data_IF_179666840737
#
_entry.id   IF_179666840737
#
_cell.length_a   1.000
_cell.length_b   1.000
_cell.length_c   1.000
_cell.angle_alpha   90.00
_cell.angle_beta   90.00
_cell.angle_gamma   90.00
#
_symmetry.space_group_name_H-M   'P 1'
#
loop_
_entity.id
_entity.type
_entity.pdbx_description
1 polymer ?
#
# COMPACT_ATOMS: atom_id res chain seq x y z
N UNK A 1 -40.78 4.15 9.93
CA UNK A 1 -41.13 2.50 10.37
C UNK A 1 -42.16 2.72 10.08
N UNK A 2 -43.09 2.71 9.25
CA UNK A 2 -44.96 2.52 9.07
C UNK A 2 -45.67 1.85 10.25
N UNK A 3 -45.01 0.67 10.16
CA UNK A 3 -45.54 -0.40 11.10
C UNK A 3 -45.89 0.00 12.97
N UNK A 4 -44.64 1.34 13.49
CA UNK A 4 -44.32 1.60 14.37
C UNK A 4 -44.67 3.12 14.47
N UNK A 5 -45.79 3.84 13.50
CA UNK A 5 -45.58 4.99 13.25
C UNK A 5 -44.68 6.38 14.00
N UNK A 6 -43.21 5.37 14.44
CA UNK A 6 -41.97 6.13 14.46
C UNK A 6 -41.25 6.41 13.94
N UNK A 7 -40.64 7.87 13.24
CA UNK A 7 -38.93 7.90 12.55
C UNK A 7 -37.63 7.05 13.34
N UNK A 8 -37.35 6.88 12.75
CA UNK A 8 -36.03 6.11 12.96
C UNK A 8 -35.17 7.28 12.40
N UNK A 9 -33.75 7.31 12.69
CA UNK A 9 -32.62 7.99 12.00
C UNK A 9 -31.88 7.24 10.65
N UNK A 10 -32.02 8.03 9.48
CA UNK A 10 -31.71 8.13 8.51
C UNK A 10 -29.73 7.64 8.18
N UNK A 11 -29.52 7.31 9.23
CA UNK A 11 -27.75 6.50 9.33
C UNK A 11 -28.18 4.95 9.91
N UNK A 12 -29.75 4.78 10.32
CA UNK A 12 -30.28 3.23 11.26
C UNK A 12 -30.32 2.75 9.97
N UNK A 13 -30.97 3.14 8.72
CA UNK A 13 -31.24 2.78 7.69
C UNK A 13 -30.47 2.28 6.50
N UNK A 14 -30.51 1.04 6.02
CA UNK A 14 -29.53 -0.05 5.34
C UNK A 14 -27.93 -0.11 6.26
N UNK A 15 -27.70 -0.27 7.06
CA UNK A 15 -26.68 -0.81 8.63
C UNK A 15 -26.41 -2.04 8.08
N UNK A 16 -27.46 -3.16 7.82
CA UNK A 16 -27.25 -3.94 7.88
C UNK A 16 -27.87 -5.04 9.09
N UNK A 17 -28.64 -4.12 10.20
CA UNK A 17 -29.89 -5.00 11.28
C UNK A 17 -30.65 -4.40 10.90
N UNK A 18 -31.61 -5.51 11.27
CA UNK A 18 -33.46 -4.92 10.70
C UNK A 18 -33.67 -4.04 12.29
N UNK A 19 -34.15 -2.94 12.20
CA UNK A 19 -34.73 -2.20 13.56
C UNK A 19 -36.17 -1.89 13.19
N UNK A 20 -36.52 -2.01 11.87
CA UNK A 20 -37.92 -2.63 11.81
C UNK A 20 -38.35 -3.95 12.23
N UNK A 21 -39.58 -4.42 12.84
CA UNK A 21 -40.05 -5.78 12.86
C UNK A 21 -40.93 -6.37 11.23
N UNK A 22 -40.89 -5.34 10.36
CA UNK A 22 -41.20 -5.76 9.00
C UNK A 22 -39.48 -5.43 8.36
N UNK A 23 -38.46 -5.13 8.52
CA UNK A 23 -37.09 -4.98 7.73
C UNK A 23 -37.57 -3.81 7.26
N UNK A 24 -38.41 -3.02 6.80
CA UNK A 24 -38.50 -1.91 6.13
C UNK A 24 -37.03 -0.96 5.37
N UNK A 25 -36.47 -0.88 6.84
CA UNK A 25 -35.19 0.21 7.25
C UNK A 25 -34.24 -0.76 6.11
N UNK A 26 -34.59 -2.19 5.79
CA UNK A 26 -33.52 -3.13 5.37
C UNK A 26 -33.72 -3.34 3.74
N UNK A 27 -35.32 -2.97 3.48
CA UNK A 27 -35.50 -3.30 1.91
C UNK A 27 -34.76 -2.86 1.21
N UNK A 28 -34.38 -3.51 -0.36
CA UNK A 28 -34.01 -2.85 -1.61
C UNK A 28 -34.60 -1.74 -2.58
N UNK A 29 -35.91 -1.87 -1.78
CA UNK A 29 -36.68 -0.89 -2.69
C UNK A 29 -36.85 0.47 -1.48
N UNK A 30 -36.20 0.81 -0.49
CA UNK A 30 -36.22 1.92 0.25
C UNK A 30 -34.21 2.17 0.59
N UNK A 31 -33.84 1.31 0.16
CA UNK A 31 -32.32 1.35 0.11
C UNK A 31 -31.47 1.79 -1.08
N UNK A 32 -32.22 1.78 -2.32
CA UNK A 32 -31.86 1.91 -3.42
C UNK A 32 -31.38 3.34 -3.63
N UNK A 33 -31.64 4.36 -2.44
CA UNK A 33 -31.56 5.65 -2.68
C UNK A 33 -30.04 6.24 -1.84
N UNK A 34 -29.83 5.18 -1.13
CA UNK A 34 -28.07 5.66 -0.29
C UNK A 34 -27.86 4.83 -0.08
N UNK A 35 -26.97 3.49 -1.24
CA UNK A 35 -25.99 2.69 -0.77
C UNK A 35 -25.17 3.78 -0.33
N UNK A 36 -24.73 4.26 -0.09
CA UNK A 36 -23.71 4.26 1.56
C UNK A 36 -22.96 3.33 1.97
N UNK A 37 -22.50 2.34 0.28
CA UNK A 37 -20.79 2.07 0.85
C UNK A 37 -20.33 2.66 1.48
N UNK A 38 -19.40 2.39 2.51
CA UNK A 38 -18.42 3.32 3.04
C UNK A 38 -17.52 3.68 1.84
N UNK A 39 -17.61 4.91 1.29
CA UNK A 39 -16.57 5.01 0.16
C UNK A 39 -15.35 5.20 1.05
N UNK A 40 -15.26 5.44 2.33
CA UNK A 40 -14.02 5.12 3.49
C UNK A 40 -13.18 3.81 3.17
N UNK A 41 -13.79 2.75 3.00
CA UNK A 41 -12.97 1.28 2.48
C UNK A 41 -12.86 1.24 1.26
N UNK A 42 -13.80 1.50 -0.01
CA UNK A 42 -13.20 1.59 -1.36
C UNK A 42 -12.06 2.34 -1.47
N UNK A 43 -11.70 3.92 -0.61
CA UNK A 43 -10.58 4.71 -0.94
C UNK A 43 -9.58 3.84 -0.17
N UNK A 44 -9.55 3.16 1.03
CA UNK A 44 -9.03 2.72 1.63
C UNK A 44 -7.88 1.34 0.86
N UNK A 45 -8.33 0.62 0.08
CA UNK A 45 -8.06 -0.32 -0.91
C UNK A 45 -7.10 0.62 -1.67
N UNK A 46 -7.12 1.05 -2.42
CA UNK A 46 -6.92 2.23 -3.18
C UNK A 46 -5.38 2.54 -2.49
N UNK A 47 -5.53 3.51 -1.31
CA UNK A 47 -4.32 3.69 -1.18
C UNK A 47 -3.10 2.94 -0.64
N UNK A 48 -3.63 1.20 -0.23
CA UNK A 48 -3.09 0.42 0.70
C UNK A 48 -2.29 -0.31 -1.07
N UNK A 49 -2.83 -0.51 -1.90
CA UNK A 49 -2.21 -0.76 -3.43
C UNK A 49 -1.30 0.56 -4.21
N UNK A 50 -1.66 1.70 -4.69
CA UNK A 50 -0.46 2.61 -4.33
C UNK A 50 0.62 2.48 -3.41
N UNK A 51 0.41 2.70 -1.86
CA UNK A 51 1.32 2.83 -0.79
C UNK A 51 2.49 1.18 -1.06
N UNK A 52 1.84 0.01 -1.57
CA UNK A 52 3.02 -1.22 -1.90
C UNK A 52 3.19 -1.18 -3.06
N UNK A 53 2.98 -0.14 -4.18
CA UNK A 53 3.59 -0.27 -5.18
C UNK A 53 5.00 0.62 -5.07
N UNK A 54 4.65 2.01 -4.55
CA UNK A 54 5.40 2.87 -4.09
C UNK A 54 6.90 2.36 -3.12
N UNK A 55 6.23 1.68 -1.99
CA UNK A 55 7.90 1.00 -1.02
C UNK A 55 8.26 -0.12 -2.16
N UNK A 56 7.74 -0.94 -3.05
CA UNK A 56 8.52 -1.73 -3.44
C UNK A 56 9.03 -1.33 -4.72
N UNK A 57 8.79 0.01 -5.01
CA UNK A 57 9.72 0.89 -6.42
C UNK A 57 10.78 1.43 -5.24
N UNK A 58 11.01 2.09 -4.48
CA UNK A 58 11.56 2.64 -3.31
C UNK A 58 13.17 1.47 -3.01
N UNK A 59 11.96 0.15 -2.26
CA UNK A 59 13.17 -0.69 -2.42
C UNK A 59 14.11 -0.85 -3.34
N UNK A 60 13.32 -1.44 -4.47
CA UNK A 60 13.93 -1.71 -5.66
C UNK A 60 15.39 -0.80 -6.22
N UNK A 61 14.69 0.46 -5.93
CA UNK A 61 15.94 1.55 -6.43
C UNK A 61 17.08 1.72 -5.44
N UNK A 62 16.79 1.20 -3.99
CA UNK A 62 17.71 1.22 -2.63
C UNK A 62 18.93 -0.22 -3.25
N UNK A 63 18.28 -1.24 -3.85
CA UNK A 63 19.00 -2.54 -4.01
C UNK A 63 19.74 -1.44 -5.17
N UNK A 64 19.40 -1.30 -6.43
CA UNK A 64 20.33 -0.64 -7.39
C UNK A 64 21.18 0.17 -6.99
N UNK A 65 20.95 1.13 -6.17
CA UNK A 65 22.09 1.74 -5.37
C UNK A 65 22.39 1.10 -4.79
N UNK A 66 22.39 0.15 -4.09
CA UNK A 66 23.56 -0.37 -3.53
C UNK A 66 24.13 -1.68 -3.79
N UNK A 67 23.75 -1.95 -5.48
CA UNK A 67 24.36 -2.82 -6.21
C UNK A 67 25.36 -1.59 -6.95
N UNK A 68 25.06 -0.78 -7.36
CA UNK A 68 25.83 -0.10 -8.14
C UNK A 68 27.07 0.37 -7.29
N UNK A 69 26.85 0.84 -5.71
CA UNK A 69 27.63 1.60 -5.15
C UNK A 69 28.70 0.38 -4.66
N UNK A 70 28.56 -0.75 -4.53
CA UNK A 70 29.30 -2.06 -4.12
C UNK A 70 30.25 -2.32 -5.15
N UNK A 71 29.32 -2.34 -6.79
CA UNK A 71 30.21 -2.21 -7.73
C UNK A 71 31.23 -1.41 -7.49
N UNK A 72 31.25 -0.10 -7.74
CA UNK A 72 32.03 0.86 -7.53
C UNK A 72 33.26 0.43 -6.36
N UNK A 73 32.80 0.11 -5.40
CA UNK A 73 34.32 -0.02 -3.91
C UNK A 73 34.42 -1.46 -5.09
N UNK A 74 33.75 -2.25 -5.77
CA UNK A 74 35.20 -3.32 -6.26
C UNK A 74 36.04 -2.61 -7.13
N UNK A 75 35.66 -2.01 -8.11
CA UNK A 75 36.74 -2.30 -8.93
C UNK A 75 37.88 -0.96 -8.05
N UNK A 76 37.30 0.04 -7.26
CA UNK A 76 38.22 0.62 -6.94
C UNK A 76 39.49 -0.44 -5.65
N UNK A 77 39.23 -1.43 -5.47
CA UNK A 77 39.89 -2.42 -4.70
C UNK A 77 40.96 -2.83 -5.86
N UNK A 78 40.17 -3.52 -6.85
CA UNK A 78 40.85 -3.81 -8.01
C UNK A 78 41.97 -3.72 -8.32
N UNK A 79 41.60 -2.05 -9.00
CA UNK A 79 42.43 -1.03 -8.93
C UNK A 79 43.58 -0.91 -7.79
N UNK A 80 43.42 -0.86 -7.01
CA UNK A 80 44.54 -0.83 -5.74
C UNK A 80 45.62 -2.09 -5.56
N UNK A 81 45.18 -2.86 -5.66
CA UNK A 81 45.39 -4.22 -5.52
C UNK A 81 46.47 -4.22 -6.48
N UNK A 82 46.29 -4.01 -7.96
CA UNK A 82 46.94 -4.06 -9.44
C UNK A 82 47.93 -3.28 -8.81
N UNK A 83 48.47 -2.38 -8.62
CA UNK A 83 49.05 -1.01 -8.56
C UNK A 83 50.02 -1.58 -7.32
N UNK A 84 50.09 -2.26 -5.98
CA UNK A 84 50.17 -2.18 -5.30
C UNK A 84 51.27 -3.91 -5.68
N UNK A 85 50.66 -4.72 -6.36
CA UNK A 85 51.18 -6.19 -6.69
C UNK A 85 52.45 -5.66 -8.13
N UNK A 86 52.20 -4.83 -8.67
CA UNK A 86 52.99 -3.78 -9.51
C UNK A 86 54.61 -3.11 -9.17
N UNK A 87 54.35 -2.65 -7.83
CA UNK A 87 55.08 -2.10 -7.07
C UNK A 87 56.68 -3.36 -6.18
N UNK A 88 55.74 -4.38 -5.82
CA UNK A 88 56.22 -5.57 -5.52
C UNK A 88 56.63 -6.06 -6.11
N UNK A 89 56.64 -6.66 -7.42
CA UNK A 89 57.12 -7.01 -8.61
C UNK A 89 58.29 -5.92 -9.06
N UNK A 90 58.68 -4.64 -9.02
CA UNK A 90 59.75 -3.66 -8.93
C UNK A 90 60.92 -3.68 -8.10
N UNK A 91 60.57 -3.92 -7.12
CA UNK A 91 60.93 -3.99 -5.80
C UNK A 91 62.06 -5.20 -5.62
N UNK A 92 61.48 -6.52 -6.34
CA UNK A 92 62.18 -7.65 -5.94
C UNK A 92 63.48 -7.79 -7.08
N UNK A 93 64.33 -6.79 -7.40
CA UNK A 93 65.94 -6.77 -8.26
C UNK A 93 66.81 -6.37 -7.18
#
# INVERSE_FOLDING_TARGET
CPELGACISSKLWCDGLRHCPSGNDEQEANCSINSSFPYDYLNSIALAALALVVIATLVVILVVIIKNWRQEQRNVIVSVTEHTFLEFKSGLC
#
